data_IF_724511427382
#
_entry.id   IF_724511427382
#
_cell.length_a   1.000
_cell.length_b   1.000
_cell.length_c   1.000
_cell.angle_alpha   90.00
_cell.angle_beta   90.00
_cell.angle_gamma   90.00
#
_symmetry.space_group_name_H-M   'P 1'
#
loop_
_entity.id
_entity.type
_entity.pdbx_description
1 polymer ?
#
# COMPACT_ATOMS: atom_id res chain seq x y z
N UNK A 1 -27.39 -0.72 -3.41
CA UNK A 1 -26.67 0.12 -1.92
C UNK A 1 -25.08 -0.66 -2.19
N UNK A 2 -24.17 0.39 -2.44
CA UNK A 2 -22.93 -0.17 -2.37
C UNK A 2 -22.14 0.15 -1.07
N UNK A 3 -22.22 -0.97 -0.14
CA UNK A 3 -21.35 -0.47 1.16
C UNK A 3 -20.13 -0.29 0.94
N UNK A 4 -19.90 1.48 1.16
CA UNK A 4 -18.33 1.45 0.89
C UNK A 4 -18.14 1.51 2.81
N UNK A 5 -16.99 0.56 2.89
CA UNK A 5 -16.71 0.31 4.15
C UNK A 5 -15.22 1.90 4.91
N UNK A 6 -16.38 2.41 5.08
CA UNK A 6 -15.58 3.83 6.36
C UNK A 6 -14.39 3.72 6.69
N UNK A 7 -13.15 3.64 6.04
CA UNK A 7 -12.06 3.22 7.05
C UNK A 7 -11.65 4.35 8.01
N UNK A 8 -11.93 4.52 9.23
CA UNK A 8 -12.03 5.78 10.21
C UNK A 8 -10.70 5.91 10.36
N UNK A 9 -10.75 7.11 10.40
CA UNK A 9 -8.88 7.91 10.71
C UNK A 9 -9.05 7.71 12.31
N UNK A 10 -8.60 7.11 12.52
CA UNK A 10 -8.11 7.39 14.31
C UNK A 10 -7.12 8.01 14.58
N UNK A 11 -6.85 8.83 14.90
CA UNK A 11 -5.88 9.58 15.70
C UNK A 11 -4.94 9.41 16.39
N UNK A 12 -3.69 8.92 15.87
CA UNK A 12 -2.91 7.85 17.11
C UNK A 12 -1.87 8.30 17.53
N UNK A 13 -1.54 9.17 18.61
CA UNK A 13 -0.51 9.88 18.94
C UNK A 13 0.11 8.64 20.30
N UNK A 14 1.34 8.31 19.69
CA UNK A 14 1.95 7.88 20.94
C UNK A 14 3.35 7.28 20.05
N UNK A 15 4.67 7.61 20.24
CA UNK A 15 6.03 7.52 19.69
C UNK A 15 6.25 6.16 20.32
N UNK A 16 6.49 4.88 19.89
CA UNK A 16 7.37 4.01 20.32
C UNK A 16 8.45 3.65 18.98
N UNK A 17 9.73 4.01 19.78
CA UNK A 17 11.39 3.63 18.48
C UNK A 17 10.85 2.40 18.14
N UNK A 18 10.71 1.90 16.61
CA UNK A 18 10.57 0.65 16.19
C UNK A 18 11.16 0.83 14.60
N UNK A 19 11.56 0.64 13.71
CA UNK A 19 12.31 0.81 13.06
C UNK A 19 11.00 2.19 12.09
N UNK A 20 12.10 3.01 11.06
CA UNK A 20 11.58 4.40 10.29
C UNK A 20 10.61 4.12 9.42
N UNK A 21 9.33 4.81 9.88
CA UNK A 21 8.33 3.87 8.76
C UNK A 21 8.63 4.18 7.40
N UNK A 22 9.65 5.24 7.07
CA UNK A 22 9.70 5.50 5.88
C UNK A 22 10.47 4.14 4.91
N UNK A 23 11.03 3.14 5.69
CA UNK A 23 12.15 1.94 5.45
C UNK A 23 10.88 1.12 4.81
N UNK A 24 9.49 0.90 5.40
CA UNK A 24 8.56 -0.16 5.08
C UNK A 24 7.72 0.46 3.64
N UNK A 25 7.32 2.31 3.88
CA UNK A 25 6.89 2.33 2.74
C UNK A 25 7.80 2.42 1.60
N UNK A 26 9.07 2.36 1.27
CA UNK A 26 10.48 1.71 0.28
C UNK A 26 10.57 0.45 -0.23
N UNK A 27 10.27 -0.56 0.56
CA UNK A 27 9.71 -1.74 0.75
C UNK A 27 8.62 -2.25 -0.06
N UNK A 28 7.41 -1.36 -0.13
CA UNK A 28 6.77 -1.94 -0.35
C UNK A 28 6.47 -1.19 -2.07
N UNK A 29 7.50 -0.06 -2.08
CA UNK A 29 7.31 0.42 -3.47
C UNK A 29 8.01 0.16 -4.02
N UNK A 30 9.43 -0.24 -3.72
CA UNK A 30 10.01 -1.94 -4.44
C UNK A 30 9.30 -3.00 -5.39
N UNK A 31 8.63 -3.72 -4.19
CA UNK A 31 7.98 -4.91 -4.36
C UNK A 31 6.77 -4.64 -5.46
N UNK A 32 5.87 -3.38 -5.42
CA UNK A 32 4.91 -3.08 -6.34
C UNK A 32 5.51 -2.58 -7.32
N UNK A 33 6.68 -2.11 -7.73
CA UNK A 33 7.19 -2.08 -9.15
C UNK A 33 8.10 -3.45 -9.74
N UNK A 34 8.77 -3.98 -9.15
CA UNK A 34 9.32 -5.39 -9.66
C UNK A 34 7.68 -6.29 -9.61
N UNK A 35 6.43 -6.15 -9.33
CA UNK A 35 5.75 -6.67 -9.42
C UNK A 35 4.91 -6.21 -11.12
N UNK A 36 5.04 -4.96 -10.91
CA UNK A 36 4.16 -4.07 -11.99
C UNK A 36 5.46 -4.64 -13.60
N UNK A 37 6.67 -4.77 -13.23
CA UNK A 37 7.54 -5.16 -14.33
C UNK A 37 7.41 -6.42 -14.75
N UNK A 38 6.83 -7.46 -13.98
CA UNK A 38 6.39 -8.66 -14.24
C UNK A 38 5.39 -9.22 -15.08
N UNK A 39 4.56 -8.25 -15.08
CA UNK A 39 3.41 -7.60 -16.01
C UNK A 39 3.34 -7.16 -17.23
N UNK A 40 4.87 -6.33 -17.45
CA UNK A 40 5.30 -6.28 -18.14
C UNK A 40 4.88 -4.51 -18.38
N UNK A 41 4.83 -3.84 -17.08
CA UNK A 41 4.49 -2.30 -17.24
C UNK A 41 5.60 -1.71 -16.49
N UNK A 42 6.07 -0.31 -16.82
CA UNK A 42 6.66 0.15 -16.22
C UNK A 42 6.12 1.03 -15.34
N UNK A 43 6.22 1.31 -13.60
CA UNK A 43 5.66 2.53 -13.05
C UNK A 43 6.78 2.81 -12.04
N UNK A 44 6.42 3.98 -11.77
CA UNK A 44 7.43 4.78 -10.80
C UNK A 44 6.36 5.02 -9.30
N UNK A 45 6.94 4.38 -8.35
CA UNK A 45 6.29 4.83 -7.29
C UNK A 45 6.96 5.53 -5.94
N UNK A 46 6.55 6.66 -5.23
CA UNK A 46 7.08 7.29 -3.85
C UNK A 46 5.94 7.48 -2.77
N UNK A 47 6.99 7.47 -1.77
CA UNK A 47 6.01 7.26 -0.62
C UNK A 47 5.79 8.74 -0.24
N UNK A 48 4.35 8.70 -0.44
CA UNK A 48 3.90 10.21 -0.41
C UNK A 48 3.84 10.39 1.90
N UNK A 49 2.87 8.80 2.36
CA UNK A 49 2.90 9.14 3.89
C UNK A 49 3.01 7.79 4.34
N UNK A 50 3.45 7.56 5.80
CA UNK A 50 3.40 6.35 6.52
C UNK A 50 2.77 6.44 7.50
N UNK A 51 1.54 6.14 7.77
CA UNK A 51 0.95 6.49 8.99
C UNK A 51 0.59 4.95 9.88
N UNK A 52 1.05 5.05 11.09
CA UNK A 52 0.57 3.62 12.14
C UNK A 52 -1.13 3.64 12.04
N UNK A 53 -1.14 2.44 11.48
CA UNK A 53 -2.59 1.92 11.55
C UNK A 53 -2.52 0.55 13.11
N UNK A 54 -3.69 0.75 13.66
CA UNK A 54 -4.08 -0.53 14.73
C UNK A 54 -5.77 -0.86 14.39
N UNK A 55 -6.36 -1.85 14.50
CA UNK A 55 -7.74 -1.93 15.00
C UNK A 55 -7.28 -2.96 16.46
N UNK A 56 -8.84 -3.43 16.67
CA UNK A 56 -9.07 -4.35 17.96
C UNK A 56 -7.92 -5.69 17.50
N UNK A 57 -7.86 -6.29 16.83
CA UNK A 57 -7.00 -7.64 16.62
C UNK A 57 -5.60 -7.46 15.78
N UNK A 58 -5.08 -6.30 15.24
CA UNK A 58 -4.36 -6.35 14.28
C UNK A 58 -3.52 -4.78 14.48
N UNK A 59 -2.13 -5.01 13.93
CA UNK A 59 -1.53 -3.70 13.80
C UNK A 59 -0.51 -3.41 12.65
N UNK A 60 -0.52 -2.35 12.08
CA UNK A 60 -0.14 -1.94 11.07
C UNK A 60 0.25 -0.55 10.28
N UNK A 61 0.44 -0.65 8.66
CA UNK A 61 0.06 0.82 9.08
C UNK A 61 -0.52 1.12 7.71
N UNK A 62 -0.66 2.63 7.14
CA UNK A 62 -1.07 2.81 6.15
C UNK A 62 -0.25 3.54 5.98
N UNK A 63 0.12 2.80 4.35
CA UNK A 63 1.12 3.99 3.32
C UNK A 63 0.33 4.60 2.11
N UNK A 64 -0.05 5.50 1.91
CA UNK A 64 0.14 6.14 0.57
C UNK A 64 1.07 6.07 -0.46
N UNK A 65 1.45 5.97 -1.53
CA UNK A 65 2.11 6.25 -2.47
C UNK A 65 1.36 6.58 -3.65
N UNK A 66 2.50 7.51 -4.44
CA UNK A 66 2.28 8.67 -5.33
C UNK A 66 2.50 7.15 -6.85
N UNK A 67 1.84 7.25 -7.27
CA UNK A 67 2.06 6.56 -8.81
C UNK A 67 2.37 7.30 -10.14
N UNK A 68 3.15 7.12 -10.67
CA UNK A 68 3.32 7.75 -11.93
C UNK A 68 3.46 6.64 -12.94
N UNK A 69 2.75 6.25 -14.16
CA UNK A 69 2.59 5.33 -14.88
C UNK A 69 2.59 5.97 -16.20
N UNK A 70 3.44 5.49 -17.37
CA UNK A 70 2.87 5.55 -18.91
C UNK A 70 1.34 5.09 -19.25
N UNK A 71 0.59 5.75 -19.62
CA UNK A 71 -0.80 5.31 -19.98
C UNK A 71 -0.64 4.34 -20.74
N UNK A 72 -1.15 2.57 -20.68
CA UNK A 72 -1.46 1.74 -21.42
C UNK A 72 -2.35 0.90 -21.25
N UNK A 73 -2.40 -0.30 -21.88
CA UNK A 73 -3.44 -1.09 -21.96
C UNK A 73 -2.47 -2.12 -20.57
N UNK A 74 -1.58 -2.46 -20.37
CA UNK A 74 -0.47 -2.91 -19.70
C UNK A 74 -0.56 -2.63 -17.92
N UNK A 75 -0.54 -1.37 -17.72
CA UNK A 75 -0.78 -0.29 -16.57
C UNK A 75 -2.07 -0.48 -16.09
N UNK A 76 -3.12 0.21 -17.01
CA UNK A 76 -4.66 -0.09 -16.55
C UNK A 76 -5.09 -1.46 -16.02
N UNK A 77 -4.58 -2.90 -16.93
CA UNK A 77 -4.92 -4.33 -16.51
C UNK A 77 -3.67 -4.23 -15.22
N UNK A 78 -2.52 -3.99 -15.06
CA UNK A 78 -2.11 -4.23 -13.74
C UNK A 78 -2.71 -3.51 -12.85
N UNK A 79 -3.18 -1.79 -13.01
CA UNK A 79 -3.61 -1.96 -11.70
C UNK A 79 -5.47 -2.10 -11.40
N UNK A 80 -6.14 -3.23 -12.77
CA UNK A 80 -7.13 -3.78 -12.20
C UNK A 80 -7.25 -5.10 -11.05
N UNK A 81 -5.74 -5.52 -11.56
CA UNK A 81 -5.36 -6.59 -11.04
C UNK A 81 -4.97 -6.09 -9.74
N UNK A 82 -4.57 -5.00 -9.11
CA UNK A 82 -3.53 -4.77 -8.19
C UNK A 82 -4.23 -5.38 -6.80
N UNK A 83 -5.72 -5.25 -6.72
CA UNK A 83 -6.25 -5.60 -5.03
C UNK A 83 -6.32 -6.49 -5.12
N UNK A 84 -6.76 -7.95 -6.19
CA UNK A 84 -6.95 -9.34 -6.22
C UNK A 84 -5.38 -9.94 -6.35
N UNK A 85 -3.96 -9.05 -6.36
CA UNK A 85 -3.02 -9.38 -6.65
C UNK A 85 -2.10 -9.71 -5.15
N UNK A 86 -1.59 -11.25 -5.23
CA UNK A 86 -0.95 -11.50 -3.88
C UNK A 86 0.94 -10.96 -4.28
N UNK A 87 1.14 -9.90 -3.37
CA UNK A 87 2.39 -9.67 -3.28
C UNK A 87 3.41 -9.72 -2.13
N UNK A 88 4.45 -10.79 -2.02
CA UNK A 88 5.16 -11.06 -1.12
C UNK A 88 5.83 -9.69 -0.63
N UNK A 89 5.61 -9.96 0.65
CA UNK A 89 6.57 -8.43 1.57
C UNK A 89 7.51 -9.08 2.48
N UNK A 90 7.84 -10.29 2.63
CA UNK A 90 8.32 -10.82 3.07
C UNK A 90 7.50 -11.01 4.84
N UNK A 91 8.20 -10.23 5.77
CA UNK A 91 7.35 -10.70 7.49
C UNK A 91 5.89 -9.62 7.24
N UNK A 92 5.87 -8.63 6.03
CA UNK A 92 4.63 -7.64 6.13
C UNK A 92 3.54 -8.17 5.21
N UNK A 93 2.18 -8.09 5.82
CA UNK A 93 1.31 -8.73 4.89
C UNK A 93 0.32 -7.52 4.07
N UNK A 94 0.50 -7.53 3.46
CA UNK A 94 -0.45 -6.59 2.19
C UNK A 94 -2.05 -7.03 3.00
N UNK A 95 -3.07 -6.43 3.61
CA UNK A 95 -4.11 -6.54 4.06
C UNK A 95 -5.08 -6.10 2.99
N UNK A 96 -4.88 -5.06 2.67
CA UNK A 96 -5.85 -4.20 1.81
C UNK A 96 -4.89 -3.09 0.71
N UNK A 97 -5.27 -2.83 -0.80
CA UNK A 97 -5.04 -2.13 -1.26
C UNK A 97 -6.29 -1.35 -2.39
N UNK A 98 -5.86 0.09 -1.89
CA UNK A 98 -7.07 0.93 -3.15
C UNK A 98 -6.15 1.89 -3.77
N UNK A 99 -6.81 1.76 -4.92
CA UNK A 99 -6.37 2.82 -6.12
C UNK A 99 -7.36 3.91 -5.97
N UNK A 100 -7.01 4.96 -6.01
CA UNK A 100 -7.43 6.11 -5.63
C UNK A 100 -7.09 7.24 -6.42
N UNK A 101 -7.77 8.15 -7.24
CA UNK A 101 -7.75 9.12 -8.40
C UNK A 101 -6.99 10.26 -7.02
N UNK A 102 -6.08 10.78 -8.03
CA UNK A 102 -5.34 11.92 -7.48
C UNK A 102 -5.00 13.22 -8.76
N UNK A 103 -6.00 13.91 -8.76
CA UNK A 103 -5.96 14.65 -9.73
C UNK A 103 -5.71 14.02 -11.40
N UNK A 104 -4.54 14.43 -11.83
CA UNK A 104 -4.05 13.84 -13.25
C UNK A 104 -2.95 12.36 -13.19
N UNK A 105 -3.02 12.22 -11.90
CA UNK A 105 -2.14 11.13 -11.47
C UNK A 105 -3.16 9.97 -10.50
N UNK A 106 -2.76 9.06 -9.98
CA UNK A 106 -3.47 7.81 -9.04
C UNK A 106 -2.44 7.93 -7.93
N UNK A 107 -3.11 7.58 -7.04
CA UNK A 107 -2.17 7.56 -5.67
C UNK A 107 -2.71 5.89 -5.05
N UNK A 108 -1.92 5.37 -4.38
CA UNK A 108 -1.95 4.28 -3.95
C UNK A 108 -2.51 3.67 -2.52
N UNK A 109 -3.17 3.58 -1.65
CA UNK A 109 -3.62 3.60 -0.02
C UNK A 109 -3.44 1.64 -0.13
N UNK A 110 -2.18 1.68 0.87
CA UNK A 110 -1.74 0.11 1.24
C UNK A 110 -1.79 0.51 2.67
N UNK A 111 -2.55 -1.25 3.16
CA UNK A 111 -2.70 -0.99 4.16
C UNK A 111 -1.88 -2.52 4.28
N UNK A 112 -0.74 -2.42 5.07
CA UNK A 112 0.17 -3.25 5.57
C UNK A 112 -0.14 -3.56 7.12
N UNK A 113 -0.69 -5.26 7.52
CA UNK A 113 -0.68 -5.72 8.43
C UNK A 113 0.73 -6.28 8.90
N UNK A 114 1.36 -6.04 10.24
CA UNK A 114 2.11 -6.53 11.02
C UNK A 114 1.81 -8.28 11.19
N UNK A 115 2.92 -9.10 11.11
CA UNK A 115 2.36 -10.22 11.13
C UNK A 115 2.36 -10.73 13.05
N UNK A 116 1.15 -10.96 13.68
CA UNK A 116 1.72 -11.29 15.02
C UNK A 116 1.81 -12.26 15.33
N UNK A 117 2.39 -13.42 14.58
CA UNK A 117 3.31 -14.29 15.24
C UNK A 117 5.09 -14.53 14.57
N UNK A 118 5.74 -13.56 15.65
CA UNK A 118 6.94 -13.03 16.62
C UNK A 118 6.49 -12.89 18.26
N UNK A 119 6.43 -13.90 18.68
CA UNK A 119 6.38 -14.05 20.35
C UNK A 119 6.08 -15.72 20.04
#
# INVERSE_FOLDING_TARGET
>A
MTAFVRIDHALASRTVLRHRPADRGERLARALVAHAARMGCTVRLSVTMVEPWCSATFSGSVIVLALDASPGPASSNWLANLPEADIPLGRDLIADIAVEPDGTRQRLRVLLCLDAAGG
#
